data_IF_890866210776
#
_entry.id   IF_890866210776
#
_cell.length_a   1.000
_cell.length_b   1.000
_cell.length_c   1.000
_cell.angle_alpha   90.00
_cell.angle_beta   90.00
_cell.angle_gamma   90.00
#
_symmetry.space_group_name_H-M   'P 1'
#
loop_
_entity.id
_entity.type
_entity.pdbx_description
1 polymer ?
#
# COMPACT_ATOMS: atom_id res chain seq x y z
N UNK A 1 -34.64 -4.94 -11.31
CA UNK A 1 -34.44 -5.70 -10.62
C UNK A 1 -33.09 -6.87 -10.81
N UNK A 2 -32.30 -6.82 -11.40
CA UNK A 2 -31.26 -8.20 -11.37
C UNK A 2 -30.26 -6.43 -11.23
N UNK A 3 -30.30 -5.32 -11.30
CA UNK A 3 -29.08 -4.44 -10.79
C UNK A 3 -29.02 -3.87 -9.20
N UNK A 4 -29.80 -4.16 -8.88
CA UNK A 4 -30.10 -3.95 -7.10
C UNK A 4 -28.72 -4.54 -6.25
N UNK A 5 -28.68 -5.74 -6.66
CA UNK A 5 -27.46 -6.74 -5.82
C UNK A 5 -26.26 -6.49 -5.83
N UNK A 6 -25.47 -5.73 -7.37
CA UNK A 6 -24.31 -5.80 -7.21
C UNK A 6 -23.97 -5.11 -5.99
N UNK A 7 -22.14 -5.63 -5.64
CA UNK A 7 -21.38 -4.68 -4.65
C UNK A 7 -21.10 -3.70 -5.60
N UNK A 8 -20.38 -3.46 -6.98
CA UNK A 8 -19.80 -2.42 -7.94
C UNK A 8 -20.62 -2.71 -8.80
N UNK A 9 -21.30 -1.30 -9.61
CA UNK A 9 -21.60 -1.07 -10.80
C UNK A 9 -20.61 -0.30 -11.86
N UNK A 10 -20.59 -0.72 -13.44
CA UNK A 10 -19.72 -0.36 -14.57
C UNK A 10 -20.89 0.79 -14.51
N UNK A 11 -20.16 1.70 -14.61
CA UNK A 11 -21.10 3.04 -15.47
C UNK A 11 -20.45 3.42 -16.90
N UNK A 12 -21.37 2.94 -18.14
CA UNK A 12 -20.92 2.81 -18.99
C UNK A 12 -21.31 3.91 -19.47
N UNK A 13 -22.88 4.59 -18.94
CA UNK A 13 -24.12 5.56 -20.15
C UNK A 13 -23.85 6.66 -20.15
N UNK A 14 -22.97 7.35 -18.83
CA UNK A 14 -22.92 8.86 -18.43
C UNK A 14 -21.64 9.08 -19.43
N UNK A 15 -20.29 7.95 -19.77
CA UNK A 15 -19.06 8.20 -20.67
C UNK A 15 -18.95 8.70 -21.76
N UNK A 16 -20.45 7.88 -22.50
CA UNK A 16 -20.43 7.92 -24.05
C UNK A 16 -21.23 9.34 -24.90
N UNK A 17 -20.84 10.28 -24.23
CA UNK A 17 -21.69 11.87 -24.37
C UNK A 17 -19.98 12.50 -24.75
N UNK A 18 -19.32 11.95 -23.95
CA UNK A 18 -18.10 12.86 -24.13
C UNK A 18 -17.14 11.89 -24.46
N UNK A 19 -16.76 10.51 -24.84
CA UNK A 19 -15.93 9.38 -25.59
C UNK A 19 -15.67 9.92 -27.02
N UNK A 20 -17.73 10.34 -27.45
CA UNK A 20 -17.55 10.02 -29.02
C UNK A 20 -16.70 11.15 -30.22
N UNK A 21 -16.74 12.74 -29.36
CA UNK A 21 -15.52 13.50 -29.85
C UNK A 21 -14.28 12.79 -29.94
N UNK A 22 -14.16 12.07 -28.48
CA UNK A 22 -12.33 12.17 -28.39
C UNK A 22 -12.01 10.79 -29.66
N UNK A 23 -13.17 9.45 -29.81
CA UNK A 23 -12.51 9.19 -30.71
C UNK A 23 -12.65 8.97 -31.97
N UNK A 24 -13.83 10.62 -32.58
CA UNK A 24 -13.34 11.09 -33.82
C UNK A 24 -11.98 12.01 -33.73
N UNK A 25 -11.83 12.68 -33.10
CA UNK A 25 -10.37 13.38 -32.57
C UNK A 25 -9.19 12.47 -33.42
N UNK A 26 -9.43 10.86 -32.40
CA UNK A 26 -8.68 10.02 -32.71
C UNK A 26 -8.09 9.35 -34.08
N UNK A 27 -9.31 9.46 -34.82
CA UNK A 27 -9.33 8.77 -36.31
C UNK A 27 -9.12 9.74 -36.84
N UNK A 28 -9.59 11.61 -36.73
CA UNK A 28 -8.74 12.34 -37.72
C UNK A 28 -7.61 12.28 -37.78
N UNK A 29 -6.85 12.18 -36.17
CA UNK A 29 -5.18 12.45 -36.08
C UNK A 29 -4.73 11.52 -36.92
N UNK A 30 -5.16 9.86 -37.01
CA UNK A 30 -4.92 8.95 -37.49
C UNK A 30 -4.67 9.02 -39.07
N UNK A 31 -6.05 9.80 -39.76
CA UNK A 31 -5.89 10.18 -41.16
C UNK A 31 -5.11 11.21 -41.67
N UNK A 32 -4.56 11.96 -40.74
CA UNK A 32 -3.69 13.39 -40.78
C UNK A 32 -2.13 12.38 -40.72
N UNK A 33 -1.74 11.87 -39.95
CA UNK A 33 -1.00 10.96 -39.92
C UNK A 33 -0.33 10.53 -41.29
N UNK A 34 -1.75 9.39 -41.88
CA UNK A 34 -1.72 9.02 -42.76
C UNK A 34 -0.77 9.42 -44.18
N UNK A 35 -1.69 11.01 -44.33
CA UNK A 35 -1.55 11.52 -45.17
C UNK A 35 0.12 12.29 -44.87
N UNK A 36 0.46 12.65 -43.38
CA UNK A 36 1.53 12.97 -43.66
C UNK A 36 2.77 12.12 -43.98
N UNK A 37 2.63 10.86 -43.32
CA UNK A 37 4.03 9.61 -43.98
C UNK A 37 3.67 9.50 -45.60
N UNK A 38 2.57 9.56 -45.85
CA UNK A 38 2.87 9.42 -47.54
C UNK A 38 3.46 10.49 -48.29
N UNK A 39 3.33 11.75 -47.59
CA UNK A 39 3.81 12.99 -48.46
C UNK A 39 5.59 12.72 -48.11
N UNK A 40 5.76 12.58 -46.85
CA UNK A 40 6.91 12.51 -46.37
C UNK A 40 8.16 11.41 -47.58
N UNK A 41 7.42 10.21 -47.52
CA UNK A 41 8.00 8.96 -47.92
C UNK A 41 8.71 9.28 -49.42
N UNK A 42 6.98 9.96 -50.33
CA UNK A 42 6.93 10.57 -51.74
C UNK A 42 7.81 11.50 -51.94
N UNK A 43 8.31 12.22 -50.77
CA UNK A 43 9.56 13.62 -51.01
C UNK A 43 10.59 13.29 -50.32
N UNK A 44 11.39 12.59 -51.09
CA UNK A 44 13.00 12.73 -50.49
C UNK A 44 13.50 13.28 -50.29
N UNK A 45 14.49 13.74 -50.06
CA UNK A 45 15.43 14.80 -49.76
C UNK A 45 17.36 14.32 -50.34
N UNK A 46 17.32 14.32 -51.42
CA UNK A 46 18.29 13.83 -52.38
C UNK A 46 19.80 14.30 -52.09
N UNK A 47 19.75 15.45 -51.60
CA UNK A 47 21.30 16.19 -50.87
C UNK A 47 21.49 15.87 -49.80
N UNK A 48 20.78 15.43 -48.79
CA UNK A 48 20.93 14.84 -47.77
C UNK A 48 20.22 13.43 -47.03
N UNK A 49 20.34 12.67 -47.92
CA UNK A 49 19.37 11.41 -47.90
C UNK A 49 19.72 10.50 -46.43
N UNK A 50 20.74 10.59 -45.79
CA UNK A 50 21.22 10.12 -44.53
C UNK A 50 20.33 10.55 -43.55
N UNK A 51 20.28 11.99 -43.32
CA UNK A 51 19.66 12.42 -42.24
C UNK A 51 18.19 12.28 -42.84
N UNK A 52 17.51 12.48 -43.90
CA UNK A 52 16.61 12.39 -44.63
C UNK A 52 15.83 10.91 -43.67
N UNK A 53 16.46 9.50 -43.77
CA UNK A 53 16.46 8.72 -43.83
C UNK A 53 16.07 8.61 -42.42
N UNK A 54 17.36 8.69 -41.64
CA UNK A 54 17.03 8.78 -40.22
C UNK A 54 15.55 9.38 -39.63
N UNK A 55 15.70 10.74 -40.15
CA UNK A 55 14.48 11.30 -39.57
C UNK A 55 12.96 10.26 -39.96
N UNK A 56 12.98 10.13 -41.08
CA UNK A 56 11.87 8.71 -41.43
C UNK A 56 11.51 7.74 -40.49
N UNK A 57 12.41 6.94 -40.61
CA UNK A 57 12.60 6.17 -39.12
C UNK A 57 12.06 6.50 -37.98
N UNK A 58 13.05 6.96 -37.55
CA UNK A 58 12.72 7.90 -36.49
C UNK A 58 10.80 8.31 -36.01
N UNK A 59 10.26 9.01 -36.95
CA UNK A 59 9.37 9.59 -36.96
C UNK A 59 8.01 8.57 -37.27
N UNK A 60 8.31 7.19 -38.02
CA UNK A 60 7.56 6.27 -38.20
C UNK A 60 8.08 4.97 -36.91
N UNK A 61 8.53 5.02 -36.23
CA UNK A 61 8.95 4.77 -34.92
C UNK A 61 7.95 5.26 -33.97
N UNK A 62 7.77 6.36 -34.09
CA UNK A 62 6.79 7.44 -32.78
C UNK A 62 5.35 7.67 -33.31
N UNK A 63 5.46 7.59 -34.57
CA UNK A 63 4.19 7.33 -34.71
C UNK A 63 3.30 5.92 -34.53
N UNK A 64 4.32 4.58 -34.76
CA UNK A 64 3.61 3.46 -34.09
C UNK A 64 3.07 3.28 -32.71
N UNK A 65 4.24 3.95 -31.95
CA UNK A 65 4.05 4.10 -30.52
C UNK A 65 3.20 4.54 -30.63
N UNK A 66 2.78 5.53 -30.81
CA UNK A 66 1.48 6.44 -30.46
C UNK A 66 0.60 6.10 -30.53
N UNK A 67 0.07 5.24 -31.96
CA UNK A 67 -0.75 4.49 -32.54
C UNK A 67 -1.33 3.16 -30.69
N UNK A 68 0.12 2.42 -30.94
CA UNK A 68 0.02 1.80 -29.84
C UNK A 68 -0.45 1.91 -28.38
N UNK A 69 0.01 2.87 -27.95
CA UNK A 69 -0.63 4.37 -26.87
C UNK A 69 -1.66 4.36 -26.88
N UNK A 70 -2.54 4.69 -28.25
CA UNK A 70 -4.13 5.35 -28.29
C UNK A 70 -4.86 3.74 -28.07
N UNK A 71 -4.75 2.71 -28.72
CA UNK A 71 -5.53 1.66 -28.45
C UNK A 71 -6.22 1.01 -27.30
N UNK A 72 -5.08 1.20 -26.07
CA UNK A 72 -5.61 0.45 -24.95
C UNK A 72 -6.72 1.58 -24.57
N UNK A 73 -7.21 3.13 -24.62
CA UNK A 73 -7.89 4.21 -24.48
C UNK A 73 -8.83 4.11 -25.13
N UNK A 74 -9.32 3.55 -25.67
CA UNK A 74 -10.93 3.41 -26.62
C UNK A 74 -11.87 3.11 -26.01
N UNK A 75 -11.63 2.40 -24.89
CA UNK A 75 -12.68 2.19 -23.69
C UNK A 75 -12.28 2.35 -22.44
N UNK A 76 -12.79 3.42 -22.28
CA UNK A 76 -12.42 3.77 -20.99
C UNK A 76 -13.54 3.14 -20.07
N UNK A 77 -13.57 2.73 -18.63
CA UNK A 77 -15.03 1.94 -18.24
C UNK A 77 -14.68 2.94 -16.45
N UNK A 78 -15.39 3.54 -16.05
CA UNK A 78 -15.83 3.63 -14.97
C UNK A 78 -16.58 2.58 -13.66
N UNK A 79 -16.16 2.81 -12.80
CA UNK A 79 -16.58 1.68 -11.64
C UNK A 79 -16.74 2.58 -10.31
N UNK A 80 -18.07 1.87 -9.69
CA UNK A 80 -18.29 2.72 -8.23
C UNK A 80 -18.65 1.48 -7.14
N UNK A 81 -18.37 1.60 -6.44
CA UNK A 81 -18.22 0.59 -5.36
C UNK A 81 -19.16 1.53 -4.23
N UNK A 82 -20.02 0.29 -3.45
CA UNK A 82 -21.22 -0.01 -2.64
C UNK A 82 -20.88 0.01 -1.36
N UNK A 83 -20.01 0.85 0.06
CA UNK A 83 -19.83 0.02 1.17
C UNK A 83 -20.90 -0.07 1.83
N UNK A 84 -22.22 0.65 1.87
CA UNK A 84 -23.41 0.13 2.39
C UNK A 84 -23.95 -1.03 2.16
N UNK A 85 -24.12 -1.68 0.70
CA UNK A 85 -24.11 -2.78 0.46
C UNK A 85 -23.27 -3.92 0.80
N UNK A 86 -22.13 -4.00 0.66
CA UNK A 86 -21.44 -4.52 1.44
C UNK A 86 -21.36 -5.13 2.59
N UNK A 87 -21.46 -4.00 3.44
CA UNK A 87 -21.48 -4.37 5.55
C UNK A 87 -22.68 -4.83 5.34
N UNK A 88 -24.27 -4.39 4.56
CA UNK A 88 -25.91 -5.65 4.77
C UNK A 88 -25.70 -6.41 4.40
N UNK A 89 -24.70 -6.77 3.52
CA UNK A 89 -24.64 -8.61 2.79
C UNK A 89 -23.80 -9.36 3.94
N UNK A 90 -22.46 -8.92 4.58
CA UNK A 90 -21.55 -9.40 5.14
C UNK A 90 -21.14 -9.04 6.31
N UNK A 91 -21.58 -7.65 6.99
CA UNK A 91 -21.87 -7.41 8.29
C UNK A 91 -23.10 -7.42 9.27
N UNK A 92 -23.56 -8.75 9.29
CA UNK A 92 -24.58 -8.26 9.86
C UNK A 92 -24.86 -8.68 11.18
N UNK A 93 -25.55 -7.55 12.09
CA UNK A 93 -25.75 -7.14 13.09
C UNK A 93 -25.63 -8.85 14.15
N UNK A 94 -24.68 -8.95 15.22
CA UNK A 94 -24.86 -10.21 16.35
C UNK A 94 -24.27 -11.37 15.16
N UNK A 95 -23.81 -11.08 13.98
CA UNK A 95 -22.82 -12.23 13.53
C UNK A 95 -21.52 -11.95 13.43
N UNK A 96 -20.78 -13.18 13.36
CA UNK A 96 -19.64 -12.79 13.15
C UNK A 96 -19.32 -12.48 11.90
N UNK A 97 -18.76 -10.81 11.51
CA UNK A 97 -18.42 -10.38 9.99
C UNK A 97 -17.91 -11.79 8.96
N UNK A 98 -18.95 -11.63 7.92
CA UNK A 98 -18.60 -12.97 6.98
C UNK A 98 -17.06 -12.27 5.61
N UNK A 99 -16.89 -10.93 6.06
CA UNK A 99 -15.59 -10.25 5.31
C UNK A 99 -14.10 -11.64 5.54
N UNK A 100 -13.89 -11.48 4.25
CA UNK A 100 -12.50 -12.17 4.19
C UNK A 100 -11.68 -11.90 4.67
N UNK A 101 -10.45 -12.27 5.27
CA UNK A 101 -9.38 -12.13 5.76
C UNK A 101 -8.38 -11.48 4.92
N UNK A 102 -7.54 -10.38 5.23
CA UNK A 102 -6.69 -9.63 4.14
C UNK A 102 -5.44 -9.79 4.81
N UNK A 103 -4.28 -10.28 4.29
CA UNK A 103 -2.97 -9.90 4.49
C UNK A 103 -2.51 -8.79 3.96
N UNK A 104 -1.55 -7.91 4.31
CA UNK A 104 -1.22 -6.90 4.24
C UNK A 104 0.58 -6.45 4.51
N UNK A 105 1.30 -6.84 3.27
CA UNK A 105 2.92 -6.60 3.23
C UNK A 105 3.44 -5.43 2.94
N UNK A 106 4.32 -5.27 3.87
CA UNK A 106 5.55 -3.93 3.97
C UNK A 106 6.43 -4.53 3.51
N UNK A 107 7.17 -4.38 2.41
CA UNK A 107 8.71 -4.95 2.40
C UNK A 107 9.50 -3.51 2.56
N UNK A 108 11.17 -3.30 3.68
CA UNK A 108 11.69 -2.59 3.38
C UNK A 108 13.11 -3.24 3.27
N UNK A 109 14.20 -2.30 2.80
CA UNK A 109 15.41 -2.76 2.41
C UNK A 109 16.61 -2.68 3.29
N UNK A 110 16.53 -1.11 3.87
CA UNK A 110 17.90 -0.51 4.73
C UNK A 110 17.31 0.80 4.99
N UNK A 111 16.98 0.56 6.37
CA UNK A 111 16.67 1.68 7.42
C UNK A 111 17.86 2.69 7.45
N UNK A 112 18.82 3.11 6.67
CA UNK A 112 19.10 4.12 6.57
C UNK A 112 18.91 4.86 4.88
N UNK A 113 18.57 3.79 4.00
CA UNK A 113 17.73 4.70 2.91
C UNK A 113 16.46 5.08 3.01
N UNK A 114 15.37 4.18 3.85
CA UNK A 114 14.48 4.62 4.00
C UNK A 114 14.27 4.91 5.56
N UNK A 115 13.68 5.97 6.09
CA UNK A 115 13.57 6.28 7.66
C UNK A 115 12.89 5.48 8.25
N UNK A 116 13.28 4.63 8.95
CA UNK A 116 12.54 3.89 10.13
C UNK A 116 11.14 4.85 10.13
N UNK A 117 10.84 5.70 10.56
CA UNK A 117 9.77 6.58 11.26
C UNK A 117 8.78 6.15 9.59
N UNK A 118 9.11 6.72 8.56
CA UNK A 118 8.18 6.38 7.09
C UNK A 118 7.19 5.16 7.10
N UNK A 119 8.50 3.81 7.35
CA UNK A 119 7.82 2.32 7.85
C UNK A 119 7.02 2.76 8.80
N UNK A 120 7.45 3.01 9.80
CA UNK A 120 6.51 3.03 11.38
C UNK A 120 4.64 4.02 10.60
N UNK A 121 5.05 4.62 10.06
CA UNK A 121 3.60 5.94 9.71
C UNK A 121 2.57 4.60 8.59
N UNK A 122 3.78 4.28 7.66
CA UNK A 122 2.61 3.00 7.33
C UNK A 122 2.31 2.39 7.50
N UNK A 123 3.15 1.56 9.10
CA UNK A 123 2.24 0.24 9.83
C UNK A 123 1.24 1.02 10.35
N UNK A 124 1.48 1.88 11.11
CA UNK A 124 0.14 2.59 12.16
C UNK A 124 -0.86 2.90 10.84
N UNK A 125 -0.85 3.50 9.78
CA UNK A 125 -1.81 3.67 8.76
C UNK A 125 -2.69 2.05 8.15
N UNK A 126 -2.17 0.96 8.07
CA UNK A 126 -2.00 -0.19 8.12
C UNK A 126 -3.20 -0.80 9.16
N UNK A 127 -2.44 -0.22 10.72
CA UNK A 127 -3.20 -1.15 12.04
C UNK A 127 -4.31 -0.11 11.99
N UNK A 128 -4.65 0.88 11.31
CA UNK A 128 -5.85 1.59 12.21
C UNK A 128 -6.63 1.51 11.10
N UNK A 129 -7.17 0.66 10.28
CA UNK A 129 -7.79 0.83 8.90
C UNK A 129 -9.32 0.62 9.73
N UNK A 130 -10.26 0.22 8.93
CA UNK A 130 -11.53 0.29 9.12
C UNK A 130 -11.71 -1.32 8.65
N UNK A 131 -11.99 -1.98 8.92
CA UNK A 131 -12.05 -3.50 9.40
C UNK A 131 -11.63 -4.22 10.19
N UNK A 132 -12.33 -5.59 10.30
CA UNK A 132 -12.80 -6.56 11.70
C UNK A 132 -11.16 -6.42 11.99
N UNK A 133 -10.44 -6.51 13.06
CA UNK A 133 -9.14 -7.09 13.78
C UNK A 133 -8.96 -8.40 13.43
N UNK A 134 -9.46 -9.17 13.75
CA UNK A 134 -9.70 -10.80 13.22
C UNK A 134 -9.14 -11.44 11.91
N UNK A 135 -9.55 -9.98 10.83
CA UNK A 135 -9.40 -10.37 10.11
C UNK A 135 -8.14 -9.54 8.85
N UNK A 136 -7.85 -8.70 9.41
CA UNK A 136 -6.38 -7.67 9.02
C UNK A 136 -5.10 -8.43 10.10
N UNK A 137 -3.93 -8.60 9.07
CA UNK A 137 -2.78 -8.87 9.24
C UNK A 137 -1.88 -8.18 8.61
N UNK A 138 -0.67 -7.48 9.80
CA UNK A 138 0.20 -6.73 9.17
C UNK A 138 1.32 -7.59 8.66
N UNK A 139 2.35 -7.86 7.87
CA UNK A 139 3.52 -8.18 7.44
C UNK A 139 4.79 -7.22 7.41
N UNK A 140 5.71 -7.38 7.94
CA UNK A 140 6.55 -6.29 7.79
C UNK A 140 7.35 -6.98 7.64
N UNK A 141 8.47 -7.38 6.08
CA UNK A 141 9.56 -7.96 5.82
C UNK A 141 10.63 -7.14 5.97
N UNK A 142 11.78 -7.24 6.49
CA UNK A 142 12.66 -6.65 6.36
C UNK A 142 14.31 -7.93 5.60
N UNK A 143 14.77 -6.94 4.74
CA UNK A 143 15.69 -7.53 3.97
C UNK A 143 16.90 -7.28 4.17
N UNK A 144 16.83 -6.39 4.93
CA UNK A 144 18.39 -5.82 5.74
C UNK A 144 18.39 -6.28 6.90
N UNK A 145 17.58 -7.32 7.85
CA UNK A 145 17.86 -7.84 9.04
C UNK A 145 18.52 -6.71 9.92
N UNK A 146 17.80 -5.61 10.35
CA UNK A 146 18.83 -4.45 10.57
C UNK A 146 18.04 -4.07 12.04
N UNK A 147 18.50 -4.75 13.04
CA UNK A 147 18.57 -4.09 14.86
C UNK A 147 17.27 -2.89 14.59
N UNK A 148 17.95 -1.57 13.61
CA UNK A 148 17.00 -0.33 13.91
C UNK A 148 15.63 -0.75 13.60
N UNK A 149 15.59 -1.29 12.38
CA UNK A 149 13.95 -1.64 11.74
C UNK A 149 13.20 -2.49 13.05
N UNK A 150 14.06 -3.44 13.75
CA UNK A 150 12.98 -4.47 14.71
C UNK A 150 12.72 -3.53 15.80
N UNK A 151 13.87 -2.71 16.35
CA UNK A 151 14.05 -1.55 17.30
C UNK A 151 12.68 -0.38 17.31
N UNK A 152 12.06 0.05 16.36
CA UNK A 152 11.31 0.75 15.36
C UNK A 152 9.89 0.32 15.46
N UNK A 153 10.05 -1.02 15.06
CA UNK A 153 8.75 -1.53 15.05
C UNK A 153 8.11 -2.44 16.60
N UNK A 154 8.96 -2.53 17.52
CA UNK A 154 8.67 -2.70 18.45
C UNK A 154 7.62 -0.95 19.29
N UNK A 155 8.70 0.02 19.15
CA UNK A 155 7.98 0.97 19.89
C UNK A 155 6.75 1.59 18.72
N UNK A 156 6.88 1.05 17.54
CA UNK A 156 6.03 1.60 16.61
C UNK A 156 4.56 0.43 17.60
N UNK A 157 4.72 -0.62 17.52
CA UNK A 157 4.04 -1.52 17.78
C UNK A 157 3.14 -1.30 19.54
N UNK A 158 3.79 -0.06 20.50
CA UNK A 158 3.45 0.45 21.95
C UNK A 158 2.70 1.37 21.33
N UNK A 159 2.91 2.47 20.43
CA UNK A 159 2.48 3.89 19.69
C UNK A 159 1.16 3.35 19.88
N UNK A 160 0.91 2.27 18.62
CA UNK A 160 -0.05 1.97 17.67
C UNK A 160 -1.11 1.59 18.89
N UNK A 161 -1.18 0.64 19.98
CA UNK A 161 -2.16 0.81 21.15
C UNK A 161 -2.60 2.01 21.98
N UNK A 162 -2.14 3.36 21.19
CA UNK A 162 -2.48 4.65 21.93
C UNK A 162 -2.98 5.20 20.32
N UNK A 163 -2.60 5.36 19.53
CA UNK A 163 -3.47 5.83 18.27
C UNK A 163 -4.78 4.66 17.75
N UNK A 164 -4.34 3.62 17.56
CA UNK A 164 -5.49 2.82 16.83
C UNK A 164 -6.85 3.17 17.62
N UNK A 165 -6.97 2.96 18.42
CA UNK A 165 -8.36 3.86 19.53
C UNK A 165 -8.77 5.02 19.02
N UNK A 166 -7.74 6.09 19.22
CA UNK A 166 -8.26 7.19 19.00
C UNK A 166 -8.61 7.07 17.33
N UNK A 167 -7.75 7.28 16.76
CA UNK A 167 -8.46 6.73 14.82
C UNK A 167 -9.99 6.57 14.86
N UNK A 168 -9.86 5.27 15.32
CA UNK A 168 -11.04 4.73 15.44
C UNK A 168 -12.69 5.33 16.11
N UNK A 169 -11.91 5.75 17.44
CA UNK A 169 -13.09 6.99 17.86
C UNK A 169 -13.36 8.02 17.47
N UNK A 170 -12.14 8.66 16.44
CA UNK A 170 -12.85 9.93 15.97
C UNK A 170 -12.80 9.83 14.75
N UNK A 171 -12.91 8.50 14.36
CA UNK A 171 -12.66 8.69 12.78
C UNK A 171 -11.61 9.62 11.82
N UNK A 172 -10.57 9.46 12.09
CA UNK A 172 -9.88 10.56 11.59
C UNK A 172 -8.90 10.18 10.77
N UNK A 173 -9.03 11.10 9.30
CA UNK A 173 -8.08 10.68 8.32
C UNK A 173 -7.23 11.89 8.07
N UNK A 174 -6.11 11.41 7.35
CA UNK A 174 -5.41 10.20 7.25
C UNK A 174 -4.94 9.57 8.22
N UNK A 175 -5.08 7.91 8.19
CA UNK A 175 -4.46 7.23 9.31
C UNK A 175 -3.13 7.26 9.61
N UNK A 176 -1.97 7.62 8.71
CA UNK A 176 -0.98 8.02 9.42
C UNK A 176 -0.49 9.52 10.00
N UNK A 177 0.17 9.30 10.73
CA UNK A 177 0.19 10.51 12.25
C UNK A 177 0.96 11.48 11.50
N UNK A 178 2.42 11.44 10.72
CA UNK A 178 3.14 12.06 10.32
C UNK A 178 2.28 13.25 9.38
N UNK A 179 1.71 12.39 8.29
CA UNK A 179 0.52 13.14 7.58
C UNK A 179 -0.58 14.04 8.05
N UNK A 180 -1.56 13.16 9.06
CA UNK A 180 -2.48 13.88 9.78
C UNK A 180 -2.21 14.83 10.56
N UNK A 181 -0.71 14.97 11.14
CA UNK A 181 -0.81 16.39 12.20
C UNK A 181 0.51 17.30 11.24
N UNK A 182 0.55 17.22 10.35
CA UNK A 182 1.33 17.96 9.24
C UNK A 182 0.24 18.57 8.73
N UNK A 183 -0.79 18.41 8.60
CA UNK A 183 -1.92 18.67 7.64
C UNK A 183 -2.69 20.70 7.99
N UNK A 184 -2.08 21.17 7.12
CA UNK A 184 -2.88 22.56 7.57
C UNK A 184 -4.06 23.08 7.81
N UNK A 185 -4.96 21.62 7.44
CA UNK A 185 -6.48 22.20 7.30
C UNK A 185 -7.35 22.06 8.30
N UNK A 186 -8.72 22.44 8.70
CA UNK A 186 -8.77 22.67 9.84
C UNK A 186 -9.71 22.17 10.29
N UNK A 187 -8.72 21.40 11.24
CA UNK A 187 -9.13 19.84 11.93
C UNK A 187 -10.49 19.74 13.10
N UNK A 188 -11.48 20.93 13.08
CA UNK A 188 -12.42 21.05 13.61
C UNK A 188 -13.39 20.49 13.39
N UNK A 189 -13.06 20.40 11.62
CA UNK A 189 -13.87 20.58 10.66
C UNK A 189 -14.86 19.23 10.80
N UNK A 190 -16.44 19.02 10.77
CA UNK A 190 -17.29 17.84 11.02
C UNK A 190 -17.07 17.12 12.41
N UNK A 191 -16.46 17.44 13.31
CA UNK A 191 -16.11 16.77 14.78
C UNK A 191 -16.82 17.33 15.70
N UNK A 192 -18.12 16.36 16.06
CA UNK A 192 -18.81 16.53 16.65
C UNK A 192 -18.86 16.39 18.19
N UNK A 193 -17.27 15.48 18.66
CA UNK A 193 -17.35 14.93 19.91
C UNK A 193 -16.40 15.92 20.60
N UNK A 194 -17.11 16.51 21.86
CA UNK A 194 -16.46 17.60 23.01
C UNK A 194 -15.36 16.67 23.44
N UNK A 195 -14.67 15.82 23.52
CA UNK A 195 -13.19 15.34 23.99
C UNK A 195 -12.38 15.84 22.90
N UNK A 196 -12.71 15.74 22.32
CA UNK A 196 -11.82 15.58 20.87
C UNK A 196 -10.68 16.64 20.64
N UNK A 197 -10.64 17.89 21.63
CA UNK A 197 -9.94 18.95 21.09
C UNK A 197 -8.77 18.33 22.46
N UNK A 198 -9.09 17.80 23.65
CA UNK A 198 -8.02 17.46 25.16
C UNK A 198 -7.44 16.23 23.52
N UNK A 199 -8.28 15.28 23.79
CA UNK A 199 -7.50 13.83 23.40
C UNK A 199 -6.92 13.95 22.57
N UNK A 200 -7.33 15.10 21.61
CA UNK A 200 -6.27 15.15 19.96
C UNK A 200 -4.93 15.52 20.50
N UNK A 201 -5.18 16.76 21.49
CA UNK A 201 -3.36 17.49 21.87
C UNK A 201 -2.99 16.69 22.84
N UNK A 202 -3.72 15.90 23.61
CA UNK A 202 -2.32 14.50 24.40
C UNK A 202 -1.76 13.62 23.55
N UNK A 203 -2.57 13.49 22.57
CA UNK A 203 -2.62 12.28 21.16
C UNK A 203 -1.28 12.95 20.42
N UNK A 204 -1.13 14.39 20.35
CA UNK A 204 -0.27 15.13 19.43
C UNK A 204 1.51 14.71 20.26
N UNK A 205 1.38 15.39 21.58
CA UNK A 205 2.01 14.88 22.44
C UNK A 205 3.12 13.53 22.66
N UNK A 206 1.94 12.64 23.18
CA UNK A 206 2.59 10.95 22.77
C UNK A 206 3.00 10.75 21.09
N UNK A 207 3.12 11.38 20.18
CA UNK A 207 3.46 11.05 18.68
C UNK A 207 4.77 11.82 18.68
N UNK A 208 4.85 12.88 19.73
CA UNK A 208 5.77 13.57 19.54
C UNK A 208 7.02 12.85 20.11
N UNK A 209 6.84 12.54 21.46
CA UNK A 209 7.43 11.79 21.92
C UNK A 209 8.31 10.31 21.63
N UNK A 210 7.43 9.23 20.84
CA UNK A 210 7.22 8.60 19.74
C UNK A 210 8.52 8.88 18.95
N UNK A 211 8.13 10.07 18.48
CA UNK A 211 9.54 10.85 17.23
C UNK A 211 10.30 10.53 17.71
N UNK A 212 10.73 11.01 18.90
CA UNK A 212 12.49 11.84 19.67
C UNK A 212 12.64 10.24 19.99
N UNK A 213 12.04 9.02 20.54
CA UNK A 213 12.32 7.73 20.63
C UNK A 213 12.74 7.22 19.34
N UNK A 214 12.04 7.13 18.48
CA UNK A 214 12.54 6.77 17.05
C UNK A 214 13.86 7.48 16.61
N UNK A 215 13.80 8.75 17.01
CA UNK A 215 15.34 9.70 16.27
C UNK A 215 16.51 8.83 17.46
N UNK A 216 15.93 9.11 18.31
CA UNK A 216 16.69 8.27 19.29
C UNK A 216 17.64 6.92 18.82
N UNK A 217 16.89 6.30 18.38
CA UNK A 217 17.16 4.57 18.14
C UNK A 217 18.35 4.81 16.71
N UNK A 218 17.27 5.78 15.97
CA UNK A 218 18.20 6.08 14.99
C UNK A 218 19.85 6.85 14.67
N UNK A 219 19.66 7.48 16.09
CA UNK A 219 20.59 8.22 16.20
C UNK A 219 22.03 6.94 16.90
N UNK A 220 21.28 6.06 17.53
CA UNK A 220 21.85 4.92 18.63
C UNK A 220 22.78 3.88 17.40
N UNK A 221 22.07 3.78 16.31
CA UNK A 221 22.31 2.90 15.05
C UNK A 221 23.24 3.15 14.45
N UNK A 222 23.57 4.32 14.13
CA UNK A 222 24.94 5.11 13.28
C UNK A 222 25.83 4.43 14.31
N UNK A 223 25.93 4.47 15.29
CA UNK A 223 26.98 4.05 16.01
C UNK A 223 27.34 2.66 16.31
N UNK A 224 27.50 1.76 15.17
CA UNK A 224 27.87 0.40 15.18
C UNK A 224 28.62 -0.33 16.42
N UNK A 225 28.36 -1.20 17.18
CA UNK A 225 29.39 -1.52 18.51
C UNK A 225 30.34 -2.41 17.44
N UNK A 226 31.79 -2.67 18.18
CA UNK A 226 32.30 -3.80 17.29
C UNK A 226 32.57 -5.02 17.63
N UNK A 227 31.76 -5.18 19.13
CA UNK A 227 31.01 -6.72 19.04
C UNK A 227 29.64 -6.92 18.47
N UNK A 228 29.46 -6.02 17.61
CA UNK A 228 27.96 -6.49 17.13
C UNK A 228 26.76 -5.92 17.81
N UNK A 229 25.86 -5.75 17.34
CA UNK A 229 24.78 -6.07 17.91
C UNK A 229 23.98 -6.97 18.93
N UNK A 230 23.59 -6.55 20.10
CA UNK A 230 22.88 -7.19 20.90
C UNK A 230 21.47 -6.66 21.61
N UNK A 231 20.49 -7.84 22.02
CA UNK A 231 19.64 -7.16 22.17
C UNK A 231 19.37 -7.32 23.57
N UNK A 232 18.35 -6.87 24.22
CA UNK A 232 17.95 -6.24 25.52
C UNK A 232 17.76 -7.01 26.47
N UNK A 233 17.68 -8.59 26.25
CA UNK A 233 18.15 -9.98 27.17
C UNK A 233 19.33 -10.36 26.84
N UNK A 234 19.71 -9.52 26.38
CA UNK A 234 22.02 -9.96 26.21
C UNK A 234 21.68 -10.92 25.70
N UNK A 235 21.59 -11.23 24.54
CA UNK A 235 21.94 -12.34 23.57
C UNK A 235 22.43 -11.22 22.35
N UNK A 236 23.26 -12.05 21.40
CA UNK A 236 23.57 -11.72 20.50
C UNK A 236 22.60 -11.25 18.90
N UNK A 237 22.64 -10.01 18.58
CA UNK A 237 21.25 -9.56 17.60
C UNK A 237 21.72 -10.92 15.91
N UNK A 238 20.74 -11.99 15.72
CA UNK A 238 21.20 -13.14 15.19
C UNK A 238 21.81 -12.79 13.58
N UNK A 239 21.28 -10.85 13.03
CA UNK A 239 21.42 -10.53 12.00
C UNK A 239 22.76 -9.58 11.70
N UNK A 240 23.66 -9.65 12.76
CA UNK A 240 24.47 -9.08 12.98
C UNK A 240 25.45 -8.91 11.38
N UNK A 241 25.35 -10.25 10.84
CA UNK A 241 25.82 -10.18 9.36
C UNK A 241 24.65 -10.41 8.22
N UNK A 242 24.70 -9.26 7.55
CA UNK A 242 23.48 -9.06 6.30
C UNK A 242 23.60 -10.39 5.93
N UNK A 243 24.68 -11.29 5.30
CA UNK A 243 25.16 -12.30 4.16
C UNK A 243 24.79 -13.21 4.30
N UNK A 244 24.80 -13.45 5.78
CA UNK A 244 24.98 -14.91 6.23
C UNK A 244 24.25 -14.73 7.96
N UNK A 245 22.82 -14.97 7.62
CA UNK A 245 21.69 -14.88 9.11
C UNK A 245 20.90 -15.77 9.27
N UNK A 246 20.59 -16.13 10.02
CA UNK A 246 19.10 -17.08 10.06
C UNK A 246 18.11 -16.54 9.98
N UNK A 247 16.68 -16.82 9.49
CA UNK A 247 15.68 -16.53 9.43
C UNK A 247 15.05 -16.30 10.85
N UNK A 248 14.14 -14.62 11.10
CA UNK A 248 13.28 -14.64 12.07
C UNK A 248 12.11 -14.35 12.20
N UNK A 249 11.52 -14.21 12.60
CA UNK A 249 10.10 -14.40 12.76
C UNK A 249 9.30 -13.64 14.32
N UNK A 250 9.04 -13.00 14.68
CA UNK A 250 8.57 -12.26 15.41
C UNK A 250 7.06 -11.56 15.05
N UNK A 251 6.17 -11.80 16.51
CA UNK A 251 4.55 -11.48 16.14
C UNK A 251 4.59 -10.44 17.66
N UNK A 252 4.57 -8.99 17.04
CA UNK A 252 4.54 -8.06 17.60
C UNK A 252 3.00 -7.38 18.79
N UNK A 253 2.02 -7.67 18.12
CA UNK A 253 0.48 -7.25 18.21
C UNK A 253 -0.21 -8.15 17.90
N UNK A 254 -1.32 -8.76 18.10
CA UNK A 254 -2.81 -9.90 17.85
C UNK A 254 -2.66 -10.44 18.89
N UNK A 255 -4.07 -11.48 19.23
CA UNK A 255 -4.80 -11.76 20.18
C UNK A 255 -3.26 -12.21 21.47
N UNK A 256 -2.26 -13.02 21.22
CA UNK A 256 -1.07 -13.12 22.53
C UNK A 256 -0.26 -11.96 22.25
N UNK A 257 -0.24 -10.44 21.87
CA UNK A 257 0.81 -9.60 22.04
C UNK A 257 -0.11 -8.20 22.12
N UNK A 258 -0.69 -8.51 23.59
CA UNK A 258 -1.80 -7.84 24.10
C UNK A 258 -2.89 -6.80 23.91
N UNK A 259 -3.99 -6.37 24.61
CA UNK A 259 -4.69 -5.35 23.88
C UNK A 259 -4.54 -3.88 23.94
N UNK A 260 -5.49 -2.90 23.40
CA UNK A 260 -5.01 -1.62 23.78
C UNK A 260 -5.40 -1.39 24.70
N UNK A 261 -5.44 0.66 25.00
CA UNK A 261 -5.80 1.01 26.12
C UNK A 261 -7.38 0.81 26.50
N UNK A 262 -8.33 0.89 25.63
CA UNK A 262 -9.79 0.38 25.85
C UNK A 262 -10.02 -1.12 26.19
N UNK A 263 -8.81 -2.39 26.04
CA UNK A 263 -9.14 -3.31 26.29
C UNK A 263 -9.47 -4.47 25.27
N UNK A 264 -9.31 -3.70 23.83
CA UNK A 264 -9.39 -4.54 22.74
C UNK A 264 -8.62 -4.70 22.37
N UNK A 265 -8.71 -6.51 21.25
CA UNK A 265 -7.68 -6.41 20.30
C UNK A 265 -7.13 -5.75 19.54
N UNK A 266 -6.02 -5.83 19.29
CA UNK A 266 -5.61 -4.66 17.78
C UNK A 266 -5.12 -5.86 16.31
N UNK A 267 -4.99 -6.01 14.95
CA UNK A 267 -4.54 -6.36 14.15
C UNK A 267 -3.49 -7.09 14.28
N UNK A 268 -2.80 -8.02 13.67
CA UNK A 268 -1.88 -8.66 14.25
C UNK A 268 -0.72 -8.34 13.52
N UNK A 269 0.55 -7.80 14.18
CA UNK A 269 1.84 -7.55 13.32
C UNK A 269 2.67 -8.45 13.70
N UNK A 270 3.17 -8.64 12.70
CA UNK A 270 4.36 -9.94 11.97
C UNK A 270 5.81 -9.46 11.52
N UNK A 271 6.76 -9.20 11.96
CA UNK A 271 8.30 -8.93 11.75
C UNK A 271 8.52 -10.35 10.94
N UNK A 272 9.24 -10.29 10.07
CA UNK A 272 10.14 -11.84 8.78
C UNK A 272 11.13 -10.97 8.42
N UNK A 273 12.34 -11.42 8.91
CA UNK A 273 13.24 -11.61 8.29
C UNK A 273 13.58 -12.35 7.53
N UNK A 274 14.10 -12.86 6.55
CA UNK A 274 14.16 -14.39 5.57
C UNK A 274 16.24 -14.75 5.72
N UNK A 275 16.21 -16.04 5.94
CA UNK A 275 17.35 -16.68 5.86
C UNK A 275 18.41 -16.07 4.47
N UNK A 276 19.84 -15.97 5.01
CA UNK A 276 20.50 -15.37 3.79
C UNK A 276 21.39 -16.55 3.81
N UNK A 277 22.20 -16.62 3.04
CA UNK A 277 23.78 -17.48 3.49
C UNK A 277 24.32 -17.16 2.18
N UNK A 278 25.67 -16.84 1.91
CA UNK A 278 26.80 -16.56 1.44
C UNK A 278 26.32 -17.74 -0.29
N UNK A 279 26.52 -17.54 -1.48
CA UNK A 279 26.62 -18.05 -2.51
C UNK A 279 24.86 -18.93 -3.02
N UNK A 280 24.39 -18.11 -1.76
CA UNK A 280 22.92 -17.96 -2.35
C UNK A 280 21.97 -16.72 -3.15
N UNK A 281 21.64 -16.86 -4.48
CA UNK A 281 20.67 -15.68 -4.84
C UNK A 281 19.49 -15.36 -4.31
N UNK A 282 19.09 -14.24 -3.62
CA UNK A 282 18.14 -14.10 -2.83
C UNK A 282 16.96 -13.09 -3.70
N UNK A 283 17.05 -13.02 -4.70
CA UNK A 283 16.04 -12.14 -5.99
C UNK A 283 15.58 -11.24 -5.07
N UNK A 284 16.10 -10.36 -3.99
CA UNK A 284 15.65 -9.03 -3.76
C UNK A 284 14.10 -9.05 -3.39
N UNK A 285 13.42 -7.64 -3.60
CA UNK A 285 11.82 -7.76 -3.36
C UNK A 285 11.15 -8.78 -3.89
N UNK A 286 11.25 -9.52 -4.74
CA UNK A 286 10.78 -10.71 -4.89
C UNK A 286 11.17 -12.03 -4.46
N UNK A 287 11.76 -12.63 -3.99
CA UNK A 287 12.07 -13.38 -2.97
C UNK A 287 11.52 -12.95 -1.67
N UNK A 288 11.74 -11.67 -0.93
CA UNK A 288 11.08 -11.17 0.23
C UNK A 288 9.42 -11.57 -0.06
N UNK A 289 8.67 -10.93 -1.11
CA UNK A 289 7.42 -11.29 -1.18
C UNK A 289 6.90 -12.90 -1.13
N UNK A 290 7.71 -13.71 -1.96
CA UNK A 290 7.57 -15.06 -1.91
C UNK A 290 7.97 -15.56 -0.45
N UNK A 291 8.70 -15.36 0.10
CA UNK A 291 8.90 -15.93 1.43
C UNK A 291 7.43 -15.42 2.33
N UNK A 292 6.90 -14.21 1.91
CA UNK A 292 5.81 -13.60 3.01
C UNK A 292 4.69 -14.34 2.56
N UNK A 293 4.38 -14.55 0.97
CA UNK A 293 3.41 -15.23 1.06
C UNK A 293 3.30 -17.00 1.78
N UNK A 294 4.15 -17.35 1.91
CA UNK A 294 4.32 -19.03 2.54
C UNK A 294 4.50 -18.63 4.38
N UNK A 295 5.13 -18.05 4.83
CA UNK A 295 4.67 -17.34 5.89
C UNK A 295 3.58 -17.14 6.01
N UNK A 296 2.75 -16.25 5.73
CA UNK A 296 1.34 -15.80 5.83
C UNK A 296 0.39 -16.93 5.82
N UNK A 297 0.89 -18.05 4.77
CA UNK A 297 -0.32 -19.42 4.56
C UNK A 297 -0.10 -20.17 5.83
N UNK A 298 0.68 -20.20 6.80
CA UNK A 298 1.53 -20.88 7.68
C UNK A 298 0.66 -20.21 8.74
N UNK A 299 0.54 -18.93 9.00
CA UNK A 299 0.02 -18.10 10.06
C UNK A 299 -1.36 -17.78 9.99
N UNK A 300 -2.05 -17.18 9.04
CA UNK A 300 -3.03 -16.67 8.95
C UNK A 300 -3.84 -17.37 7.84
N UNK A 301 -3.40 -17.70 6.89
CA UNK A 301 -3.99 -18.40 5.59
C UNK A 301 -5.10 -17.42 4.91
N UNK A 302 -5.06 -15.89 4.78
CA UNK A 302 -6.01 -15.12 3.97
C UNK A 302 -5.49 -15.08 2.74
N UNK A 303 -7.07 -15.37 2.46
CA UNK A 303 -7.30 -15.63 0.58
C UNK A 303 -6.83 -14.55 0.35
N UNK A 304 -6.59 -13.33 0.39
CA UNK A 304 -6.16 -12.16 -0.33
C UNK A 304 -5.31 -11.27 0.31
N UNK A 305 -4.41 -10.88 -0.40
CA UNK A 305 -3.22 -10.17 -0.34
C UNK A 305 -3.14 -8.74 -0.62
N UNK A 306 -2.52 -8.00 0.41
CA UNK A 306 -2.48 -6.55 -0.06
C UNK A 306 -0.94 -5.83 -0.02
N UNK A 307 -0.36 -5.86 -1.77
CA UNK A 307 1.33 -5.10 -1.27
C UNK A 307 1.00 -4.11 -0.87
N UNK A 308 2.16 -3.44 -0.37
CA UNK A 308 2.12 -1.97 -0.21
C UNK A 308 3.93 -1.80 0.50
N UNK A 309 4.52 -1.07 -0.54
CA UNK A 309 5.70 -0.43 0.24
C UNK A 309 5.80 0.46 0.96
N UNK A 310 6.91 0.65 1.52
CA UNK A 310 7.31 1.46 3.01
C UNK A 310 6.97 2.74 2.59
N UNK A 311 7.23 3.36 2.21
CA UNK A 311 6.43 4.85 1.39
C UNK A 311 4.91 5.17 1.44
N UNK A 312 4.52 4.03 1.14
CA UNK A 312 2.68 4.12 0.53
C UNK A 312 2.25 3.88 1.88
N UNK A 313 1.54 4.69 2.30
CA UNK A 313 0.54 4.54 3.68
C UNK A 313 -1.36 4.34 3.42
N UNK A 314 -1.93 4.04 3.74
CA UNK A 314 -3.51 4.29 4.07
C UNK A 314 -4.04 5.79 4.18
N UNK A 315 -4.44 6.23 3.02
CA UNK A 315 -5.13 7.29 3.11
C UNK A 315 -6.76 7.27 4.13
N UNK A 316 -6.82 6.69 2.59
CA UNK A 316 -8.71 6.50 3.52
C UNK A 316 -8.37 5.66 4.03
N UNK A 317 -9.40 5.40 5.53
CA UNK A 317 -9.46 4.16 6.00
C UNK A 317 -10.58 3.03 5.46
N UNK A 318 -10.91 3.09 4.01
CA UNK A 318 -12.27 2.39 3.72
C UNK A 318 -11.59 1.47 2.97
N UNK A 319 -10.44 1.99 2.33
CA UNK A 319 -10.20 1.93 0.96
C UNK A 319 -10.04 -0.43 0.82
N UNK A 320 -9.78 -0.86 1.64
CA UNK A 320 -9.82 -2.05 1.62
C UNK A 320 -11.01 -2.23 1.93
N UNK A 321 -12.23 -2.41 2.79
CA UNK A 321 -13.30 -2.08 2.10
C UNK A 321 -13.71 -2.10 0.67
N UNK A 322 -13.32 -0.55 -0.33
CA UNK A 322 -13.75 -0.77 -1.62
C UNK A 322 -13.08 -1.69 -2.19
N UNK A 323 -12.03 -2.47 -1.89
CA UNK A 323 -11.34 -3.46 -2.65
C UNK A 323 -12.25 -4.51 -2.66
N UNK A 324 -12.61 -4.66 -1.80
CA UNK A 324 -13.28 -6.05 -1.46
C UNK A 324 -14.57 -5.87 -2.05
N UNK A 325 -15.49 -4.89 -2.13
CA UNK A 325 -16.66 -4.74 -3.24
C UNK A 325 -16.09 -5.43 -4.65
N UNK A 326 -14.73 -5.08 -5.18
CA UNK A 326 -15.00 -5.97 -6.32
C UNK A 326 -14.35 -7.36 -6.21
N UNK A 327 -13.78 -8.06 -5.22
CA UNK A 327 -13.33 -8.91 -5.07
C UNK A 327 -14.42 -9.94 -4.23
N UNK A 328 -15.25 -9.45 -3.54
CA UNK A 328 -16.59 -10.61 -3.52
C UNK A 328 -17.57 -10.15 -3.81
N UNK A 329 -17.74 -9.69 -4.72
CA UNK A 329 -18.76 -9.62 -5.51
C UNK A 329 -19.24 -10.91 -6.68
N UNK A 330 -20.15 -11.62 -6.28
CA UNK A 330 -20.68 -12.98 -6.96
C UNK A 330 -20.48 -13.10 -8.50
N UNK A 331 -20.68 -11.54 -9.13
CA UNK A 331 -20.61 -11.69 -10.56
C UNK A 331 -18.95 -11.71 -10.75
N UNK A 332 -18.34 -10.20 -10.65
CA UNK A 332 -16.90 -9.90 -11.24
C UNK A 332 -15.99 -10.72 -10.54
N UNK A 333 -16.03 -10.90 -8.82
CA UNK A 333 -15.04 -11.21 -7.72
C UNK A 333 -14.33 -12.90 -8.71
N UNK A 334 -15.29 -13.50 -8.79
CA UNK A 334 -15.27 -14.65 -9.15
C UNK A 334 -13.60 -14.57 -10.63
N UNK A 335 -13.99 -13.85 -11.11
CA UNK A 335 -12.69 -13.49 -12.67
C UNK A 335 -11.62 -12.34 -12.20
N UNK A 336 -11.72 -11.37 -11.13
CA UNK A 336 -10.92 -11.18 -10.58
C UNK A 336 -9.68 -11.66 -9.68
N UNK A 337 -8.64 -11.04 -9.93
CA UNK A 337 -7.20 -11.56 -9.92
C UNK A 337 -6.91 -10.29 -8.90
N UNK A 338 -6.83 -8.87 -9.22
CA UNK A 338 -5.52 -8.00 -8.79
C UNK A 338 -7.40 -6.75 -9.16
N UNK A 339 -7.40 -6.37 -8.13
CA UNK A 339 -7.55 -4.97 -7.78
C UNK A 339 -6.45 -3.75 -7.33
N UNK A 340 -5.96 -2.71 -8.61
CA UNK A 340 -5.48 -2.41 -8.78
C UNK A 340 -5.78 -0.51 -8.34
N UNK A 341 -5.24 -0.08 -6.57
CA UNK A 341 -5.37 1.08 -6.42
C UNK A 341 -4.57 2.54 -7.06
N UNK A 342 -4.99 3.45 -7.66
CA UNK A 342 -3.91 4.54 -8.16
C UNK A 342 -3.12 4.96 -6.79
N UNK A 343 -1.78 4.82 -7.09
CA UNK A 343 -1.14 5.77 -6.52
C UNK A 343 -1.20 7.42 -6.19
N UNK A 344 -1.28 8.10 -5.07
CA UNK A 344 -2.21 9.37 -4.81
C UNK A 344 -0.86 9.82 -4.17
#
# INVERSE_FOLDING_TARGET
WMKQDNLCQESCQFLQVEINPYRMVIILRLVVLGFFFHYRVMHPVHDAYAIWLTSVICELWFAFSWILDQFPKWLPIDRETYLDRLSLRYEKEGQPSGLCPVDIFVSTVDPLKEPPLVTANTVLSILAVDYPVDKVSCYVSDDGAAMLTFEALSETSEFARKWVPFCKKFSIEPRAPEMYFAQKIDYLKDKVQPSFVKDRRAMKREYEEFKVRINALVSKAQKVPEEGWTMQDGTPWPGNNVRDHPGMIQVFLGHSGGHDTDGNELPRLVYVSREKRPGFNHHKKAGAMNSLVRVSAVLTNAPFLLNLDCDHYINNSKALRESMCFMMDPTVGKKSLLCAVPPK
#
